data_IF_395271454945
#
_entry.id   IF_395271454945
#
_cell.length_a   1.000
_cell.length_b   1.000
_cell.length_c   1.000
_cell.angle_alpha   90.00
_cell.angle_beta   90.00
_cell.angle_gamma   90.00
#
_symmetry.space_group_name_H-M   'P 1'
#
loop_
_entity.id
_entity.type
_entity.pdbx_description
1 polymer ?
#
# COMPACT_ATOMS: atom_id res chain seq x y z
N UNK A 1 -0.84 -7.41 -9.10
CA UNK A 1 -0.55 -6.02 -9.03
C UNK A 1 1.42 -5.93 -8.95
N UNK A 2 1.28 -5.23 -10.30
CA UNK A 2 3.26 -5.12 -10.58
C UNK A 2 3.51 -4.19 -9.96
N UNK A 3 3.09 -3.18 -9.10
CA UNK A 3 3.48 -2.53 -8.10
C UNK A 3 4.06 -3.06 -6.76
N UNK A 4 3.06 -3.88 -6.28
CA UNK A 4 3.61 -4.66 -5.10
C UNK A 4 4.58 -6.35 -5.49
N UNK A 5 4.56 -6.68 -6.43
CA UNK A 5 5.24 -7.61 -6.76
C UNK A 5 6.44 -7.03 -7.42
N UNK A 6 7.06 -5.60 -7.82
CA UNK A 6 8.19 -4.85 -8.41
C UNK A 6 8.72 -4.81 -6.88
N UNK A 7 8.09 -4.29 -5.99
CA UNK A 7 8.92 -3.49 -4.66
C UNK A 7 9.10 -4.64 -3.60
N UNK A 8 8.24 -5.93 -3.65
CA UNK A 8 9.16 -6.94 -3.69
C UNK A 8 10.08 -7.81 -3.62
N UNK A 9 10.02 -7.38 -5.09
CA UNK A 9 11.39 -8.07 -5.89
C UNK A 9 12.59 -7.33 -5.37
N UNK A 10 12.37 -5.88 -5.45
CA UNK A 10 13.41 -4.76 -5.36
C UNK A 10 14.35 -5.07 -3.68
N UNK A 11 13.23 -5.75 -2.98
CA UNK A 11 14.00 -5.44 -1.19
C UNK A 11 14.00 -6.74 -0.84
N UNK A 12 13.74 -8.12 -1.85
CA UNK A 12 13.98 -9.20 -2.16
C UNK A 12 13.33 -10.43 -1.05
N UNK A 13 12.09 -9.48 -1.03
CA UNK A 13 11.09 -10.05 0.29
C UNK A 13 10.07 -10.82 -0.32
N UNK A 14 9.41 -11.60 0.37
CA UNK A 14 8.08 -12.42 -0.23
C UNK A 14 7.09 -11.50 0.63
N UNK A 15 5.40 -12.32 -0.06
CA UNK A 15 3.89 -11.48 1.13
C UNK A 15 4.27 -11.62 2.43
N UNK A 16 5.00 -13.29 2.83
CA UNK A 16 5.34 -13.27 4.56
C UNK A 16 6.05 -12.57 5.23
N UNK A 17 6.54 -11.19 4.48
CA UNK A 17 7.67 -10.57 4.89
C UNK A 17 6.78 -9.88 6.39
N UNK A 18 7.68 -9.96 7.88
CA UNK A 18 7.46 -9.24 8.56
C UNK A 18 8.33 -7.95 8.66
N UNK A 19 7.58 -7.07 9.93
CA UNK A 19 8.24 -5.59 10.31
C UNK A 19 9.61 -6.16 10.06
N UNK A 20 9.94 -6.36 11.14
CA UNK A 20 11.47 -6.68 11.55
C UNK A 20 12.42 -7.30 10.38
N UNK A 21 12.06 -7.98 9.41
CA UNK A 21 12.35 -8.20 8.12
C UNK A 21 12.67 -7.51 7.30
N UNK A 22 12.06 -6.83 7.17
CA UNK A 22 12.00 -5.54 6.57
C UNK A 22 12.62 -4.02 6.77
N UNK A 23 13.04 -4.20 7.59
CA UNK A 23 13.82 -3.05 8.60
C UNK A 23 15.09 -3.32 8.29
N UNK A 24 15.12 -4.91 8.86
CA UNK A 24 16.63 -5.23 8.09
C UNK A 24 16.96 -5.43 6.73
N UNK A 25 16.47 -5.71 6.00
CA UNK A 25 16.56 -5.52 4.29
C UNK A 25 16.56 -3.92 4.15
N UNK A 26 15.98 -3.38 4.42
CA UNK A 26 15.83 -1.70 4.15
C UNK A 26 17.15 -1.20 4.52
N UNK A 27 17.53 -1.64 6.00
CA UNK A 27 18.87 -1.30 6.38
C UNK A 27 20.07 -1.34 5.80
N UNK A 28 19.74 -2.32 5.12
CA UNK A 28 21.18 -3.00 4.32
C UNK A 28 21.58 -3.08 3.42
N UNK A 29 19.93 -2.37 2.17
CA UNK A 29 20.10 -1.92 1.21
C UNK A 29 20.58 -0.45 1.19
N UNK A 30 20.57 0.33 1.89
CA UNK A 30 20.77 1.51 2.43
C UNK A 30 22.28 1.56 2.65
N UNK A 31 22.34 0.68 3.13
CA UNK A 31 24.49 0.52 3.56
C UNK A 31 25.13 0.45 2.09
N UNK A 32 24.42 0.22 0.88
CA UNK A 32 24.85 0.01 -0.33
C UNK A 32 24.30 0.92 -1.44
N UNK A 33 23.19 1.57 -0.67
CA UNK A 33 22.51 2.53 -2.04
C UNK A 33 23.40 4.31 -1.45
N UNK A 34 23.61 4.16 0.21
CA UNK A 34 23.39 5.77 0.26
C UNK A 34 24.02 6.57 -0.69
N UNK A 35 23.51 8.27 -0.91
CA UNK A 35 24.53 8.41 -1.56
C UNK A 35 25.65 9.02 -1.18
N UNK A 36 25.82 9.05 0.02
CA UNK A 36 26.90 9.68 0.50
C UNK A 36 28.08 9.07 0.06
N UNK A 37 28.09 7.43 -0.26
CA UNK A 37 28.76 6.90 -0.38
C UNK A 37 29.53 6.70 -1.67
N UNK A 38 29.19 7.61 -2.48
CA UNK A 38 29.44 7.52 -3.97
C UNK A 38 29.72 9.46 -4.24
N UNK A 39 30.71 9.80 -3.46
CA UNK A 39 31.07 10.92 -3.43
C UNK A 39 32.30 11.37 -4.84
N UNK A 40 32.61 10.34 -5.01
CA UNK A 40 33.86 10.28 -6.08
C UNK A 40 33.08 10.43 -7.23
N UNK A 41 32.12 10.75 -7.79
CA UNK A 41 31.10 10.83 -9.01
C UNK A 41 30.21 11.17 -8.97
N UNK A 42 30.17 12.34 -9.91
CA UNK A 42 28.51 12.81 -10.03
C UNK A 42 27.47 11.99 -10.76
N UNK A 43 28.01 10.88 -11.45
CA UNK A 43 26.89 10.06 -12.15
C UNK A 43 26.80 8.83 -10.97
N UNK A 44 27.80 8.31 -10.35
CA UNK A 44 27.38 7.35 -9.14
C UNK A 44 26.69 8.01 -8.42
N UNK A 45 26.57 9.29 -8.09
CA UNK A 45 25.99 9.80 -6.82
C UNK A 45 24.12 10.11 -7.20
N UNK A 46 23.99 10.04 -8.33
CA UNK A 46 23.16 10.20 -9.02
C UNK A 46 21.65 9.55 -9.16
N UNK A 47 22.85 8.14 -9.44
CA UNK A 47 22.29 7.12 -9.67
C UNK A 47 21.60 6.37 -8.04
N UNK A 48 22.79 6.55 -7.22
CA UNK A 48 22.58 5.82 -6.02
C UNK A 48 21.12 6.56 -5.52
N UNK A 49 21.05 8.39 -5.29
CA UNK A 49 19.99 9.04 -5.06
C UNK A 49 18.85 8.29 -5.79
N UNK A 50 18.41 8.14 -6.98
CA UNK A 50 17.26 7.63 -7.68
C UNK A 50 17.28 6.25 -6.84
N UNK A 51 18.40 5.41 -6.82
CA UNK A 51 17.81 4.23 -6.26
C UNK A 51 17.95 3.61 -4.82
N UNK A 52 18.03 5.14 -4.20
CA UNK A 52 17.89 5.29 -2.26
C UNK A 52 16.10 5.79 -2.81
N UNK A 53 16.14 6.64 -3.90
CA UNK A 53 14.58 7.07 -3.66
C UNK A 53 13.52 5.82 -3.86
N UNK A 54 13.74 4.81 -4.79
CA UNK A 54 12.97 3.80 -4.96
C UNK A 54 13.26 3.02 -3.86
N UNK A 55 13.91 2.50 -3.03
CA UNK A 55 13.89 1.58 -1.70
C UNK A 55 13.12 2.03 -0.55
N UNK A 56 13.48 3.59 -0.64
CA UNK A 56 12.77 4.15 0.11
C UNK A 56 11.26 4.06 0.20
N UNK A 57 10.93 3.92 -1.25
CA UNK A 57 9.32 4.13 -1.47
C UNK A 57 8.92 3.13 -1.44
N UNK A 58 9.95 1.68 -1.76
CA UNK A 58 9.37 0.20 -1.31
C UNK A 58 8.98 0.12 -0.37
N UNK A 59 9.81 0.50 0.91
CA UNK A 59 9.83 -0.05 2.24
C UNK A 59 8.93 0.92 2.36
N UNK A 60 8.22 1.83 2.57
CA UNK A 60 7.19 2.17 3.37
C UNK A 60 6.21 1.72 2.61
N UNK A 61 5.76 1.60 1.31
CA UNK A 61 4.94 0.83 0.76
C UNK A 61 4.30 -0.28 1.24
N UNK A 62 5.44 -1.70 1.58
CA UNK A 62 5.49 -2.52 2.36
C UNK A 62 5.43 -3.09 3.39
N UNK A 63 5.76 -1.45 4.36
CA UNK A 63 5.23 -1.77 5.68
C UNK A 63 4.01 -1.42 6.06
N UNK A 64 3.24 -0.14 5.18
CA UNK A 64 1.97 0.10 5.40
C UNK A 64 0.76 -1.26 5.05
N UNK A 65 1.55 -1.96 4.01
CA UNK A 65 0.86 -3.37 4.10
C UNK A 65 1.10 -4.31 4.72
N UNK A 66 2.03 -4.47 5.46
CA UNK A 66 2.33 -5.86 6.12
C UNK A 66 1.41 -6.18 6.94
N UNK A 67 1.45 -7.90 7.54
CA UNK A 67 0.58 -8.64 8.08
C UNK A 67 0.66 -8.37 9.55
N UNK A 68 1.95 -7.66 10.11
CA UNK A 68 1.55 -6.73 11.57
C UNK A 68 1.03 -5.48 11.45
N UNK A 69 0.90 -4.18 10.39
CA UNK A 69 0.56 -3.24 10.55
C UNK A 69 -0.85 -3.52 10.50
N UNK A 70 -1.16 -4.47 9.67
CA UNK A 70 -3.02 -4.71 9.17
C UNK A 70 -3.64 -5.07 10.50
N UNK A 71 -3.01 -5.87 11.65
CA UNK A 71 -3.13 -6.19 12.68
C UNK A 71 -3.63 -5.64 13.60
N UNK A 72 -2.43 -4.03 13.51
CA UNK A 72 -2.55 -3.30 14.26
C UNK A 72 -3.51 -2.49 14.33
N UNK A 73 -4.26 -1.86 13.50
CA UNK A 73 -5.43 -1.10 12.53
C UNK A 73 -6.68 -1.71 12.38
N UNK A 74 -6.43 -3.09 12.51
CA UNK A 74 -7.65 -3.65 12.51
C UNK A 74 -8.89 -4.05 13.23
N UNK A 75 -9.06 -3.16 14.40
CA UNK A 75 -9.83 -2.59 14.76
C UNK A 75 -10.57 -1.65 14.33
N UNK A 76 -9.74 -1.00 13.86
CA UNK A 76 -10.27 0.47 13.14
C UNK A 76 -10.99 0.22 11.86
N UNK A 77 -10.26 -0.74 10.91
CA UNK A 77 -10.37 -0.87 9.92
C UNK A 77 -12.03 -1.88 9.97
N UNK A 78 -12.32 -2.48 10.79
CA UNK A 78 -13.78 -3.40 10.95
C UNK A 78 -14.46 -2.67 11.36
N UNK A 79 -14.30 -1.25 11.95
CA UNK A 79 -15.13 -0.69 12.30
C UNK A 79 -15.67 0.25 11.08
N UNK A 80 -15.17 0.66 10.57
CA UNK A 80 -14.96 1.09 9.37
C UNK A 80 -15.81 0.43 8.16
N UNK A 81 -15.16 -0.83 7.98
CA UNK A 81 -16.01 -1.26 6.91
C UNK A 81 -17.35 -2.23 7.58
N UNK A 82 -17.21 -2.41 8.70
CA UNK A 82 -19.09 -2.72 9.21
C UNK A 82 -20.01 -1.20 9.62
N UNK A 83 -19.65 -0.80 9.76
CA UNK A 83 -20.42 0.70 10.33
C UNK A 83 -20.46 1.62 9.22
N UNK A 84 -19.60 1.88 8.65
CA UNK A 84 -19.34 3.27 7.83
C UNK A 84 -19.87 3.44 6.33
N UNK A 85 -20.88 4.37 5.83
CA UNK A 85 -21.38 3.88 4.46
C UNK A 85 -20.22 4.21 3.60
N UNK A 86 -20.03 3.74 2.54
CA UNK A 86 -19.17 4.55 1.58
C UNK A 86 -19.50 6.28 0.98
N UNK A 87 -18.32 6.99 0.65
CA UNK A 87 -18.59 8.09 0.49
C UNK A 87 -18.98 8.41 -0.85
N UNK A 88 -17.44 7.51 -1.42
CA UNK A 88 -17.24 7.62 -2.84
C UNK A 88 -16.35 6.60 -3.15
N UNK A 89 -15.56 6.10 -4.41
CA UNK A 89 -14.56 5.57 -5.03
C UNK A 89 -14.25 5.92 -6.39
N UNK A 90 -12.92 5.74 -6.10
CA UNK A 90 -12.00 5.54 -7.55
C UNK A 90 -11.36 4.57 -8.06
N UNK A 91 -11.23 4.27 -8.96
CA UNK A 91 -10.35 2.91 -9.88
C UNK A 91 -9.79 3.29 -10.68
N UNK A 92 -8.29 2.67 -10.41
CA UNK A 92 -7.17 2.87 -11.52
C UNK A 92 -6.19 2.05 -11.69
N UNK A 93 -6.03 1.54 -12.93
CA UNK A 93 -4.71 0.48 -12.92
C UNK A 93 -4.80 -0.78 -11.63
N UNK A 94 -5.89 -1.32 -11.78
CA UNK A 94 -6.44 -2.37 -10.71
C UNK A 94 -6.10 -1.87 -8.99
N UNK A 95 -6.34 -0.56 -8.59
CA UNK A 95 -6.36 -0.12 -7.12
C UNK A 95 -7.70 0.55 -7.41
N UNK A 96 -8.80 -0.24 -6.20
CA UNK A 96 -9.50 0.51 -6.13
C UNK A 96 -9.74 1.59 -4.61
N UNK A 97 -9.78 2.90 -4.74
CA UNK A 97 -9.60 3.70 -3.52
C UNK A 97 -10.68 3.65 -2.70
N UNK A 98 -11.68 3.44 -1.99
CA UNK A 98 -13.02 3.87 -1.21
C UNK A 98 -12.78 4.84 0.49
N UNK A 99 -13.21 6.22 -0.34
CA UNK A 99 -13.88 6.81 0.90
C UNK A 99 -15.06 6.54 1.38
N UNK A 100 -14.18 6.46 2.85
CA UNK A 100 -15.61 6.20 3.91
C UNK A 100 -15.99 7.27 4.55
N UNK A 101 -17.33 7.22 4.54
CA UNK A 101 -18.25 8.31 5.46
C UNK A 101 -17.28 8.84 6.96
N UNK A 102 -16.72 7.96 7.00
CA UNK A 102 -16.41 8.52 8.84
C UNK A 102 -14.87 9.01 8.52
N UNK A 103 -14.29 8.84 7.61
CA UNK A 103 -12.96 10.07 6.88
C UNK A 103 -12.11 8.89 6.57
N UNK A 104 -12.30 7.96 6.76
CA UNK A 104 -10.98 6.61 6.85
C UNK A 104 -11.42 6.46 4.74
N UNK A 105 -9.68 6.07 4.59
CA UNK A 105 -9.58 5.86 2.99
C UNK A 105 -8.75 4.93 3.12
N UNK A 106 -9.48 3.79 2.82
CA UNK A 106 -8.69 2.66 2.16
C UNK A 106 -8.15 2.17 0.37
N UNK A 107 -6.83 1.87 0.50
CA UNK A 107 -6.56 1.52 -1.23
C UNK A 107 -6.92 -0.26 -1.22
N UNK A 108 -7.90 -1.05 -2.24
CA UNK A 108 -7.62 -2.23 -2.46
C UNK A 108 -6.30 -2.39 -3.77
N UNK A 109 -6.09 -3.60 -3.68
CA UNK A 109 -4.58 -3.76 -4.21
C UNK A 109 -5.35 -4.74 -4.99
N UNK A 110 -4.93 -5.06 -6.78
CA UNK A 110 -5.06 -6.25 -7.70
C UNK A 110 -6.50 -6.38 -7.51
N UNK A 111 -7.04 -5.35 -7.53
CA UNK A 111 -9.09 -5.70 -7.80
C UNK A 111 -9.33 -5.96 -9.58
N UNK A 112 -9.55 -6.79 -10.32
CA UNK A 112 -10.23 -6.91 -11.11
C UNK A 112 -10.88 -6.06 -11.90
N UNK A 113 -11.35 -5.50 -12.97
CA UNK A 113 -11.95 -4.32 -13.64
C UNK A 113 -13.02 -4.95 -13.47
N UNK A 114 -13.55 -6.04 -13.47
CA UNK A 114 -14.82 -7.22 -13.65
C UNK A 114 -15.54 -6.72 -11.63
N UNK A 115 -14.84 -6.64 -11.01
CA UNK A 115 -15.25 -6.86 -9.93
C UNK A 115 -15.28 -5.02 -9.23
N UNK A 116 -15.14 -4.05 -10.08
CA UNK A 116 -15.45 -2.71 -9.98
C UNK A 116 -16.76 -2.48 -10.67
N UNK A 117 -16.77 -3.56 -11.76
CA UNK A 117 -17.73 -3.11 -12.77
C UNK A 117 -19.07 -3.37 -11.35
N UNK A 118 -18.78 -4.78 -10.97
CA UNK A 118 -20.18 -5.15 -10.11
C UNK A 118 -20.39 -4.39 -9.22
N UNK A 119 -19.08 -3.82 -8.71
CA UNK A 119 -19.50 -2.84 -7.23
C UNK A 119 -20.12 -1.52 -7.99
N UNK A 120 -20.08 -0.90 -8.64
CA UNK A 120 -20.32 0.16 -9.39
C UNK A 120 -22.02 0.19 -9.81
N UNK A 121 -22.51 -1.24 -10.02
CA UNK A 121 -23.88 -1.21 -10.53
C UNK A 121 -24.68 -2.06 -9.86
N UNK A 122 -24.02 -2.41 -8.16
CA UNK A 122 -24.63 -3.16 -7.40
C UNK A 122 -25.75 -2.15 -6.80
N UNK A 123 -26.76 -2.77 -6.22
CA UNK A 123 -28.00 -1.82 -5.77
C UNK A 123 -27.55 -1.85 -4.54
N UNK A 124 -26.51 -2.05 -3.43
CA UNK A 124 -26.03 -1.76 -2.69
C UNK A 124 -23.95 -1.78 -2.76
N UNK A 125 -23.76 -1.03 -3.40
CA UNK A 125 -22.09 -1.13 -3.16
C UNK A 125 -21.48 -1.21 -1.78
N UNK A 126 -21.94 -1.05 -0.87
CA UNK A 126 -21.68 -1.20 0.67
C UNK A 126 -21.93 -3.00 0.92
N UNK A 127 -23.05 -3.32 0.28
CA UNK A 127 -22.87 -4.51 0.73
C UNK A 127 -22.22 -5.49 -0.06
N UNK A 128 -22.23 -5.46 -1.16
CA UNK A 128 -21.43 -6.11 -2.43
C UNK A 128 -19.78 -5.71 -1.53
N UNK A 129 -19.46 -5.01 -1.40
CA UNK A 129 -17.89 -4.73 -1.17
C UNK A 129 -17.87 -5.13 0.69
N UNK A 130 -18.25 -5.53 1.29
CA UNK A 130 -18.20 -6.45 2.55
C UNK A 130 -18.34 -7.89 2.36
N UNK A 131 -19.06 -8.35 1.35
CA UNK A 131 -19.23 -9.77 0.23
C UNK A 131 -17.94 -10.11 -0.14
N UNK A 132 -17.46 -8.90 -1.03
CA UNK A 132 -16.41 -9.40 -1.96
C UNK A 132 -14.56 -8.60 -2.48
N UNK A 133 -15.07 -7.59 -1.73
CA UNK A 133 -13.93 -6.95 -1.59
C UNK A 133 -13.24 -6.29 -0.30
N UNK A 134 -13.54 -6.06 0.64
CA UNK A 134 -12.71 -5.95 2.19
C UNK A 134 -11.95 -7.07 2.70
N UNK A 135 -12.38 -8.02 2.62
CA UNK A 135 -11.68 -9.17 3.19
C UNK A 135 -10.91 -9.82 2.29
N UNK A 136 -10.84 -9.45 1.01
CA UNK A 136 -10.53 -10.28 -0.43
C UNK A 136 -9.04 -10.19 -1.02
N UNK A 137 -8.76 -8.72 -0.52
CA UNK A 137 -7.78 -8.08 -1.12
C UNK A 137 -6.84 -7.54 -0.26
N UNK A 138 -5.76 -7.15 -1.05
CA UNK A 138 -4.88 -6.81 -0.13
C UNK A 138 -4.99 -5.02 0.15
N UNK A 139 -5.02 -4.60 0.74
CA UNK A 139 -5.33 -3.02 1.26
C UNK A 139 -4.27 -2.26 2.28
N UNK A 140 -4.73 -0.98 2.13
CA UNK A 140 -4.20 -0.26 3.47
C UNK A 140 -4.57 1.22 3.27
N UNK A 141 -4.61 1.48 4.43
CA UNK A 141 -4.90 2.72 5.14
C UNK A 141 -4.40 3.85 4.33
N UNK A 142 -5.00 4.72 3.87
CA UNK A 142 -4.50 6.45 3.40
C UNK A 142 -4.32 7.09 4.37
N UNK A 143 -3.06 7.73 4.94
CA UNK A 143 -3.41 8.67 6.10
C UNK A 143 -3.84 10.00 5.95
N UNK A 144 -4.79 10.60 7.08
CA UNK A 144 -5.71 11.90 6.74
C UNK A 144 -4.84 12.75 7.41
N UNK A 145 -3.56 12.73 7.55
CA UNK A 145 -2.38 13.66 8.18
C UNK A 145 -2.12 14.00 6.44
N UNK A 146 -1.81 13.27 5.69
CA UNK A 146 -0.99 13.98 4.37
C UNK A 146 -2.37 15.09 4.06
N UNK A 147 -3.30 14.31 3.90
CA UNK A 147 -5.04 15.26 3.00
C UNK A 147 -4.94 16.48 4.09
N UNK A 148 -4.47 16.25 5.55
CA UNK A 148 -4.22 18.16 6.29
C UNK A 148 -3.27 18.57 6.35
N UNK A 149 -1.95 18.32 6.21
CA UNK A 149 -1.22 18.69 6.15
C UNK A 149 -0.65 19.75 4.71
#
# INVERSE_FOLDING_TARGET
>A
MKKIIDYRKLLGVTEKAELQELKTVYRNLMKTWHPDKFQDSAEHKLEAEEKSKTIIEAYHFLVSIAPETRQQSLTEYNLTTGASAIQDYEYKSQVLVINFMDGNTYEYFDVPRSVYIKLINADSPGRFARRHIYNSFVYRSVSKLVATA
#
